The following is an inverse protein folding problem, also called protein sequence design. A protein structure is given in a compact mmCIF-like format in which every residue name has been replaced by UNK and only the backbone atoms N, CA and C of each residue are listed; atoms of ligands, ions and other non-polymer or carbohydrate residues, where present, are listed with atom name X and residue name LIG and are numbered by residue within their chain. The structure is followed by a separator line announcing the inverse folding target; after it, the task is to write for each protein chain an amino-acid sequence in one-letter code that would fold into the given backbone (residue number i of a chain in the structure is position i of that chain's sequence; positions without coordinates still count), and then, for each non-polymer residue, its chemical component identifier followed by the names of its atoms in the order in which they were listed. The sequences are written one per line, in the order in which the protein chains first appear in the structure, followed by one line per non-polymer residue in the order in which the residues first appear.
data_IF_556404061520
#
_entry.id   IF_556404061520
#
_cell.length_a   1.000
_cell.length_b   1.000
_cell.length_c   1.000
_cell.angle_alpha   90.00
_cell.angle_beta   90.00
_cell.angle_gamma   90.00
#
_symmetry.space_group_name_H-M   'P 1'
#
loop_
_entity.id
_entity.type
_entity.pdbx_description
1 polymer ?
#
# COMPACT_ATOMS: atom_id res chain seq x y z
N UNK A 1 -28.17 -2.11 -4.58
CA UNK A 1 -27.13 -2.74 -3.43
C UNK A 1 -25.78 -2.73 -4.41
N UNK A 2 -25.86 -3.09 -5.90
CA UNK A 2 -25.31 -3.45 -6.74
C UNK A 2 -24.18 -2.35 -7.21
N UNK A 3 -24.63 -1.10 -7.23
CA UNK A 3 -23.54 -0.06 -7.94
C UNK A 3 -22.63 0.90 -6.72
N UNK A 4 -23.18 0.29 -5.69
CA UNK A 4 -21.99 0.76 -4.71
C UNK A 4 -20.88 0.13 -4.60
N UNK A 5 -21.24 -1.70 -4.65
CA UNK A 5 -20.49 -2.62 -4.39
C UNK A 5 -19.22 -2.64 -5.36
N UNK A 6 -20.23 -2.56 -6.48
CA UNK A 6 -19.38 -2.04 -7.75
C UNK A 6 -18.54 -0.93 -8.40
N UNK A 7 -18.60 -0.04 -7.39
CA UNK A 7 -17.94 1.53 -7.06
C UNK A 7 -17.04 0.72 -6.22
N UNK A 8 -16.79 0.44 -4.75
CA UNK A 8 -15.60 0.50 -4.06
C UNK A 8 -15.30 -0.82 -4.92
N UNK A 9 -15.23 -1.87 -5.14
CA UNK A 9 -14.64 -3.31 -5.82
C UNK A 9 -13.58 -2.32 -7.62
N UNK A 10 -14.25 -1.68 -8.10
CA UNK A 10 -13.64 -0.72 -8.75
C UNK A 10 -12.47 0.31 -8.78
N UNK A 11 -12.52 1.09 -7.22
CA UNK A 11 -11.57 1.46 -6.64
C UNK A 11 -10.50 1.32 -6.53
N UNK A 12 -10.93 -0.49 -5.74
CA UNK A 12 -9.68 -1.38 -4.91
C UNK A 12 -8.85 -1.45 -6.36
N UNK A 13 -8.87 -1.82 -7.39
CA UNK A 13 -8.36 -2.18 -8.59
C UNK A 13 -7.64 -1.15 -8.72
N UNK A 14 -8.45 -0.14 -9.09
CA UNK A 14 -7.32 1.14 -9.76
C UNK A 14 -6.00 1.42 -8.46
N UNK A 15 -6.66 1.31 -7.39
CA UNK A 15 -5.54 1.55 -6.34
C UNK A 15 -4.86 0.52 -6.23
N UNK A 16 -5.25 -0.68 -6.55
CA UNK A 16 -4.18 -1.96 -6.61
C UNK A 16 -2.79 -1.32 -7.86
N UNK A 17 -3.57 -1.33 -9.11
CA UNK A 17 -2.45 -0.97 -10.11
C UNK A 17 -1.62 0.43 -9.92
N UNK A 18 -2.19 1.75 -8.75
CA UNK A 18 -1.76 2.74 -8.92
C UNK A 18 -0.52 2.21 -7.47
N UNK A 19 -0.83 1.14 -6.55
CA UNK A 19 0.17 0.84 -5.81
C UNK A 19 1.03 0.16 -6.42
N UNK A 20 0.96 -0.45 -7.40
CA UNK A 20 1.87 -1.65 -8.10
C UNK A 20 2.91 -0.57 -8.37
N UNK A 21 2.34 0.49 -8.67
CA UNK A 21 3.42 1.78 -9.97
C UNK A 21 3.88 2.33 -8.82
N UNK A 22 3.48 2.59 -8.06
CA UNK A 22 4.31 4.21 -7.17
C UNK A 22 4.99 2.89 -5.89
N UNK A 23 4.77 1.93 -5.58
CA UNK A 23 5.64 0.87 -5.48
C UNK A 23 6.96 0.37 -6.11
N UNK A 24 7.17 0.18 -7.25
CA UNK A 24 8.22 -0.38 -7.74
C UNK A 24 8.89 1.00 -8.18
N UNK A 25 8.13 2.55 -8.05
CA UNK A 25 9.17 3.65 -8.33
C UNK A 25 9.71 3.84 -7.24
N UNK A 26 9.26 3.84 -5.54
CA UNK A 26 9.68 3.99 -4.06
C UNK A 26 10.71 2.61 -4.59
N UNK A 27 10.59 1.69 -4.92
CA UNK A 27 11.69 0.44 -4.33
C UNK A 27 12.85 1.05 -5.36
N UNK A 28 12.79 1.15 -6.29
CA UNK A 28 14.15 1.67 -7.63
C UNK A 28 14.63 3.03 -7.22
N UNK A 29 13.40 4.17 -6.32
CA UNK A 29 14.12 4.91 -5.71
C UNK A 29 15.15 4.85 -4.65
N UNK A 30 14.47 3.62 -3.69
CA UNK A 30 15.44 3.86 -2.72
C UNK A 30 16.45 2.53 -2.69
N UNK A 31 16.97 2.10 -3.77
CA UNK A 31 17.65 1.00 -4.06
C UNK A 31 18.67 2.02 -4.67
N UNK A 32 18.68 3.66 -5.28
CA UNK A 32 19.34 4.81 -6.27
C UNK A 32 19.39 5.46 -4.91
N UNK A 33 19.38 5.88 -4.24
CA UNK A 33 18.76 6.68 -3.00
C UNK A 33 20.27 5.93 -1.60
N UNK A 34 20.67 4.56 -1.78
CA UNK A 34 21.57 4.05 -0.49
C UNK A 34 22.62 3.58 -1.65
N UNK A 35 23.51 3.75 -0.51
CA UNK A 35 25.25 3.21 -1.21
C UNK A 35 25.62 2.11 -1.05
N UNK A 36 25.04 1.49 0.37
CA UNK A 36 24.83 -0.18 0.26
C UNK A 36 23.48 -0.79 0.51
N UNK A 37 22.57 -1.08 -0.72
CA UNK A 37 21.61 -1.61 -0.15
C UNK A 37 21.04 -3.11 0.47
N UNK A 38 20.83 -2.33 1.51
CA UNK A 38 20.52 -3.53 2.49
C UNK A 38 19.01 -3.09 2.70
N UNK A 39 18.21 -4.90 2.55
CA UNK A 39 16.94 -5.28 2.54
C UNK A 39 15.87 -4.40 3.74
N UNK A 40 16.49 -4.32 4.74
CA UNK A 40 15.99 -3.98 6.00
C UNK A 40 15.75 -2.37 5.57
N UNK A 41 16.55 -1.62 4.98
CA UNK A 41 17.08 -0.20 4.96
C UNK A 41 15.64 0.73 3.69
N UNK A 42 15.96 -0.14 2.29
CA UNK A 42 14.79 -0.61 1.66
C UNK A 42 13.62 -0.62 1.80
N UNK A 43 12.94 -1.41 2.30
CA UNK A 43 11.88 -2.14 3.61
C UNK A 43 11.58 -0.42 4.72
N UNK A 44 12.16 -0.13 5.16
CA UNK A 44 12.13 0.95 5.53
C UNK A 44 11.33 2.55 4.61
N UNK A 45 12.61 2.83 3.58
CA UNK A 45 12.39 3.57 2.89
C UNK A 45 11.06 3.21 2.01
N UNK A 46 10.59 2.43 1.43
CA UNK A 46 9.23 1.78 0.86
C UNK A 46 8.40 1.99 2.02
N UNK A 47 8.19 1.56 3.33
CA UNK A 47 7.45 1.76 4.58
C UNK A 47 6.72 3.17 4.13
N UNK A 48 7.32 4.28 4.10
CA UNK A 48 7.20 5.78 4.08
C UNK A 48 5.72 5.90 3.24
N UNK A 49 6.25 5.37 1.74
CA UNK A 49 5.52 5.17 0.63
C UNK A 49 4.06 4.48 1.46
N UNK A 50 3.93 3.46 1.84
CA UNK A 50 2.78 2.60 2.00
C UNK A 50 2.28 3.21 3.15
N UNK A 51 2.55 4.18 4.08
CA UNK A 51 1.66 5.41 4.68
C UNK A 51 1.00 6.08 4.06
N UNK A 52 1.85 6.86 2.84
CA UNK A 52 1.16 7.39 1.92
C UNK A 52 -0.08 7.27 1.80
N UNK A 53 0.11 5.59 0.76
CA UNK A 53 -0.71 5.13 0.07
C UNK A 53 -1.92 4.87 1.19
N UNK A 54 -1.78 4.30 2.70
CA UNK A 54 -2.48 4.42 3.37
C UNK A 54 -3.29 4.93 3.83
N UNK A 55 -3.20 6.18 4.00
CA UNK A 55 -3.69 7.64 4.10
C UNK A 55 -4.69 7.88 3.00
N UNK A 56 -3.87 7.64 1.48
CA UNK A 56 -5.25 8.04 0.48
C UNK A 56 -5.70 7.32 0.58
N UNK A 57 -5.46 5.74 0.64
CA UNK A 57 -7.04 4.68 0.96
C UNK A 57 -8.29 5.24 2.19
N UNK A 58 -7.46 5.43 3.15
CA UNK A 58 -8.52 6.01 4.00
C UNK A 58 -9.46 7.14 4.12
N UNK A 59 -8.54 8.00 3.03
CA UNK A 59 -9.10 9.04 2.48
C UNK A 59 -10.49 9.04 1.70
N UNK A 60 -10.30 8.06 0.30
CA UNK A 60 -11.09 7.65 -0.38
C UNK A 60 -12.23 6.79 -0.09
N UNK A 61 -11.69 6.19 0.66
CA UNK A 61 -12.83 4.58 0.91
C UNK A 61 -13.14 4.55 3.08
N UNK A 62 -13.99 5.45 2.93
CA UNK A 62 -14.56 5.63 4.48
C UNK A 62 -14.80 4.09 4.92
N UNK A 63 -15.64 3.10 4.03
CA UNK A 63 -16.15 2.23 4.93
C UNK A 63 -15.44 1.32 5.40
N UNK A 64 -14.80 0.63 4.78
CA UNK A 64 -13.41 -0.65 5.48
C UNK A 64 -12.26 -0.69 4.77
N UNK A 65 -11.46 0.96 5.10
CA UNK A 65 -9.96 1.39 4.50
C UNK A 65 -8.92 -0.07 5.16
N UNK A 66 -9.22 -0.60 5.80
CA UNK A 66 -8.49 -1.92 6.53
C UNK A 66 -8.71 -3.22 5.81
N UNK A 67 -9.81 -3.26 4.84
CA UNK A 67 -9.97 -4.21 4.23
C UNK A 67 -9.22 -4.21 2.80
N UNK A 68 -9.99 -2.95 2.53
CA UNK A 68 -9.56 -1.84 0.82
C UNK A 68 -7.95 -2.37 1.04
N UNK A 69 -7.40 -2.15 1.97
CA UNK A 69 -5.74 -2.14 2.04
C UNK A 69 -5.28 -3.52 1.90
N UNK A 70 -6.30 -4.30 2.38
CA UNK A 70 -5.48 -6.07 2.37
C UNK A 70 -5.89 -6.21 0.75
N UNK A 71 -7.17 -6.32 0.42
CA UNK A 71 -7.15 -6.64 -0.91
C UNK A 71 -6.50 -5.81 -2.20
N UNK A 72 -5.72 -4.28 -2.12
CA UNK A 72 -5.30 -3.50 -2.50
C UNK A 72 -4.07 -4.41 -2.70
N UNK A 73 -3.18 -4.49 -1.83
CA UNK A 73 -1.77 -4.86 -0.81
C UNK A 73 -1.52 -6.42 -2.32
N UNK A 74 -2.88 -6.99 -2.04
CA UNK A 74 -2.58 -8.82 -2.56
C UNK A 74 -2.83 -8.25 -3.95
N UNK A 75 -4.04 -7.70 -4.53
CA UNK A 75 -3.78 -7.64 -6.14
C UNK A 75 -2.80 -6.41 -6.59
N UNK A 76 -2.47 -5.89 -5.47
CA UNK A 76 -1.25 -5.13 -6.22
C UNK A 76 -0.07 -5.93 -6.58
N UNK A 77 0.31 -6.24 -5.31
CA UNK A 77 1.55 -6.97 -5.36
C UNK A 77 1.52 -8.85 -6.09
N UNK A 78 0.84 -9.23 -5.84
CA UNK A 78 0.95 -10.73 -5.91
C UNK A 78 -0.34 -10.53 -7.68
N UNK A 79 -1.39 -9.78 -7.97
CA UNK A 79 -1.94 -9.85 -9.16
C UNK A 79 -1.13 -8.84 -10.12
N UNK A 80 -1.08 -7.43 -9.96
CA UNK A 80 -0.26 -7.15 -10.96
C UNK A 80 1.25 -7.16 -11.10
N UNK A 81 1.90 -7.24 -10.08
CA UNK A 81 3.53 -7.34 -9.71
C UNK A 81 4.00 -8.71 -10.09
N UNK A 82 3.02 -9.58 -10.01
CA UNK A 82 3.85 -10.92 -10.17
C UNK A 82 3.09 -11.78 -11.26
N UNK A 83 1.97 -11.32 -11.67
CA UNK A 83 0.86 -12.42 -12.85
C UNK A 83 0.75 -11.50 -13.86
N UNK A 84 0.78 -10.20 -13.96
CA UNK A 84 0.35 -9.01 -15.26
C UNK A 84 1.81 -8.80 -15.45
N UNK A 85 2.70 -7.87 -14.38
CA UNK A 85 3.85 -7.18 -14.99
C UNK A 85 5.27 -7.53 -14.33
N UNK A 86 5.22 -8.60 -13.93
CA UNK A 86 6.49 -9.40 -13.31
C UNK A 86 7.57 -8.46 -13.05
N UNK A 87 7.43 -7.03 -12.59
CA UNK A 87 8.66 -6.13 -12.24
C UNK A 87 9.19 -6.37 -10.80
N UNK A 88 8.34 -7.04 -10.16
CA UNK A 88 8.37 -7.63 -8.51
C UNK A 88 9.44 -9.23 -8.49
N UNK A 89 9.52 -9.90 -9.68
CA UNK A 89 9.77 -11.11 -9.90
C UNK A 89 11.42 -10.78 -10.22
N UNK A 90 12.01 -9.48 -9.97
CA UNK A 90 13.33 -9.40 -10.16
C UNK A 90 13.85 -9.33 -8.71
N UNK A 91 12.95 -9.13 -7.85
CA UNK A 91 12.70 -8.66 -6.30
C UNK A 91 13.15 -10.17 -5.46
N UNK A 92 13.83 -9.84 -4.24
CA UNK A 92 13.47 -11.34 -3.43
C UNK A 92 12.12 -11.25 -2.83
N UNK A 93 11.53 -12.66 -2.95
CA UNK A 93 10.57 -13.09 -2.25
C UNK A 93 10.21 -12.18 -0.99
N UNK A 94 11.32 -12.45 0.32
CA UNK A 94 11.27 -12.08 1.29
C UNK A 94 10.62 -10.34 1.37
N UNK A 95 11.08 -9.83 1.00
CA UNK A 95 10.84 -7.97 0.11
C UNK A 95 9.46 -8.09 0.12
N UNK A 96 8.78 -8.99 -1.01
CA UNK A 96 7.44 -9.07 -1.70
C UNK A 96 6.63 -9.08 -0.44
N UNK A 97 6.87 -10.59 0.09
CA UNK A 97 6.09 -10.27 1.62
C UNK A 97 5.55 -9.21 2.86
N UNK A 98 7.18 -8.56 2.54
CA UNK A 98 7.13 -7.40 3.31
C UNK A 98 6.45 -6.38 3.08
N UNK A 99 6.49 -5.80 1.62
CA UNK A 99 5.84 -4.62 1.02
C UNK A 99 3.98 -5.30 1.45
N UNK A 100 3.82 -6.68 1.35
CA UNK A 100 2.21 -7.18 1.20
C UNK A 100 1.59 -6.92 2.81
N UNK A 101 3.06 -6.93 3.13
CA UNK A 101 1.98 -6.86 5.47
C UNK A 101 2.38 -5.40 5.61
N UNK A 102 2.98 -4.47 4.98
CA UNK A 102 3.77 -2.72 5.10
C UNK A 102 2.12 -2.37 4.76
N UNK A 103 1.52 -2.60 3.79
CA UNK A 103 0.08 -1.53 3.31
C UNK A 103 -0.80 -1.66 4.57
N UNK A 104 -1.35 -2.81 5.02
CA UNK A 104 -2.35 -3.36 6.19
C UNK A 104 -1.73 -2.37 7.33
N UNK A 105 -0.44 -2.52 7.84
CA UNK A 105 0.03 -2.13 8.82
C UNK A 105 0.16 -0.47 8.71
N UNK A 106 0.62 -0.16 7.69
CA UNK A 106 0.86 1.42 7.62
C UNK A 106 -0.84 1.44 6.97
N UNK A 107 -1.60 1.46 6.94
CA UNK A 107 -3.29 1.68 6.97
C UNK A 107 -3.65 1.69 8.52
N UNK A 108 -2.90 0.55 8.80
CA UNK A 108 -3.52 0.49 10.38
C UNK A 108 -2.63 1.38 11.36
N UNK A 109 -1.83 2.01 11.14
CA UNK A 109 -1.44 3.21 11.74
C UNK A 109 -1.63 4.18 11.54
N UNK A 110 -1.74 4.36 10.40
CA UNK A 110 -2.30 5.79 10.17
C UNK A 110 -4.55 5.72 10.57
N UNK A 111 -4.65 4.34 10.90
CA UNK A 111 -5.98 4.40 11.61
C UNK A 111 -5.73 5.18 12.66
N UNK A 112 -4.91 4.48 13.63
CA UNK A 112 -4.84 5.11 15.04
C UNK A 112 -4.32 6.84 15.27
N UNK A 113 -3.49 7.31 14.61
CA UNK A 113 -3.08 8.29 14.29
C UNK A 113 -4.18 9.21 14.53
N UNK A 114 -5.29 9.10 13.77
CA UNK A 114 -6.64 9.99 13.61
C UNK A 114 -6.85 10.01 15.22
N UNK A 115 -6.58 9.17 15.58
CA UNK A 115 -7.38 9.33 17.66
C UNK A 115 -6.73 10.36 18.49
N UNK A 116 -6.37 11.59 17.82
CA UNK A 116 -7.01 12.55 19.07
C UNK A 116 -7.39 13.96 18.17
N UNK A 117 -8.07 14.85 17.75
CA UNK A 117 -8.69 15.90 17.16
C UNK A 117 -9.98 16.02 16.42
N UNK A 118 -10.81 15.21 17.54
CA UNK A 118 -12.59 15.77 17.09
C UNK A 118 -13.27 15.63 18.63
N UNK A 119 -12.44 15.75 19.82
CA UNK A 119 -13.00 16.13 20.99
C UNK A 119 -12.32 17.40 21.39
N UNK A 120 -12.77 18.65 21.27
CA UNK A 120 -12.06 19.90 21.49
C UNK A 120 -12.92 21.05 21.16
N UNK A 121 -14.00 20.96 20.75
CA UNK A 121 -14.84 21.80 20.44
C UNK A 121 -16.79 21.29 20.80
N UNK A 122 -17.17 20.73 22.28
CA UNK A 122 -18.08 21.10 22.93
C UNK A 122 -17.84 21.38 24.46
#
# INVERSE_FOLDING_TARGET
MSALVVKHASLWIVFGFFYLSGLEMALRLAIDGQQDPTLIKTLSLTFVFCLLVGHLIRKYEKVWPLLASIVISVTGVVGFGYYFTQRLTQYSFELGLGLCVSLPLATFLIAKVKLPQHDADK
#
